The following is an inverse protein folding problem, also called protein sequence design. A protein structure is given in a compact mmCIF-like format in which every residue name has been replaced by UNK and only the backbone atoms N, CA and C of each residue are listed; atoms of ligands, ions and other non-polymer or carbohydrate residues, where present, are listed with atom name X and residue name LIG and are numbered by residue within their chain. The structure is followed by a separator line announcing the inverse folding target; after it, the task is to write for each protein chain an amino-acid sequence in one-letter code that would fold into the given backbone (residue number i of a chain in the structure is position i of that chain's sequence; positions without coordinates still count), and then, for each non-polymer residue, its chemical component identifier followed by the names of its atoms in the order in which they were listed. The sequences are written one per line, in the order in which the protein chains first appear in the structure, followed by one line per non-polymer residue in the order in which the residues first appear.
data_IF_187912344633
#
_entry.id   IF_187912344633
#
_cell.length_a   1.000
_cell.length_b   1.000
_cell.length_c   1.000
_cell.angle_alpha   90.00
_cell.angle_beta   90.00
_cell.angle_gamma   90.00
#
_symmetry.space_group_name_H-M   'P 1'
#
loop_
_entity.id
_entity.type
_entity.pdbx_description
1 polymer ?
#
# COMPACT_ATOMS: atom_id res chain seq x y z
N UNK A 1 17.96 -9.28 -13.41
CA UNK A 1 16.51 -8.18 -12.90
C UNK A 1 15.81 -8.82 -12.24
N UNK A 2 15.09 -8.43 -10.92
CA UNK A 2 14.64 -8.52 -10.06
C UNK A 2 12.50 -8.16 -10.26
N UNK A 3 11.92 -9.40 -9.94
CA UNK A 3 11.11 -8.67 -10.39
C UNK A 3 9.92 -8.05 -9.11
N UNK A 4 9.67 -6.49 -9.35
CA UNK A 4 9.03 -5.97 -8.45
C UNK A 4 7.81 -5.73 -8.04
N UNK A 5 7.31 -5.99 -7.21
CA UNK A 5 6.35 -5.82 -6.44
C UNK A 5 5.18 -4.41 -6.07
N UNK A 6 4.22 -3.95 -6.83
CA UNK A 6 4.11 -3.18 -7.02
C UNK A 6 2.84 -2.30 -6.45
N UNK A 7 2.11 -1.78 -5.24
CA UNK A 7 0.67 -1.33 -4.88
C UNK A 7 0.73 -0.56 -6.19
N UNK A 8 -1.14 -0.96 -6.04
CA UNK A 8 -1.88 -0.54 -7.26
C UNK A 8 -3.25 -0.20 -6.77
N UNK A 9 -4.09 0.39 -6.95
CA UNK A 9 -5.35 0.77 -7.53
C UNK A 9 -6.08 0.69 -8.27
N UNK A 10 -7.39 -0.10 -8.16
CA UNK A 10 -7.98 -0.39 -9.54
C UNK A 10 -9.35 -0.59 -9.07
N UNK A 11 -9.86 0.23 -9.57
CA UNK A 11 -11.27 0.47 -9.06
C UNK A 11 -11.45 1.21 -7.49
N UNK A 12 -11.90 0.35 -6.83
CA UNK A 12 -12.18 0.95 -5.49
C UNK A 12 -11.46 0.11 -4.52
N UNK A 13 -10.75 -0.90 -4.91
CA UNK A 13 -9.80 -1.92 -4.08
C UNK A 13 -8.37 -2.03 -4.66
N UNK A 14 -7.79 -2.21 -3.86
CA UNK A 14 -6.21 -2.14 -3.78
C UNK A 14 -5.19 -3.48 -3.58
N UNK A 15 -4.90 -3.81 -4.41
CA UNK A 15 -3.67 -4.83 -5.39
C UNK A 15 -2.00 -4.54 -4.94
N UNK A 16 -1.36 -5.53 -4.61
CA UNK A 16 -0.36 -6.13 -4.81
C UNK A 16 -0.09 -6.15 -6.56
N UNK A 17 0.39 -5.95 -7.14
CA UNK A 17 1.00 -6.43 -8.72
C UNK A 17 2.02 -6.79 -8.79
N UNK A 18 2.34 -7.39 -9.60
CA UNK A 18 3.55 -8.22 -9.99
C UNK A 18 3.38 -8.46 -11.82
N UNK A 19 4.56 -9.08 -11.98
CA UNK A 19 4.93 -9.55 -13.13
C UNK A 19 4.81 -11.60 -13.01
N UNK A 20 4.27 -12.01 -13.97
CA UNK A 20 3.88 -13.66 -13.71
C UNK A 20 5.11 -14.08 -13.86
N UNK A 21 5.67 -15.19 -13.55
CA UNK A 21 6.65 -16.36 -13.93
C UNK A 21 6.21 -17.14 -14.03
N UNK A 22 7.35 -17.83 -14.77
CA UNK A 22 6.99 -19.29 -15.86
C UNK A 22 7.43 -20.03 -14.52
N UNK A 23 6.73 -20.96 -14.52
CA UNK A 23 6.99 -22.23 -13.58
C UNK A 23 6.69 -22.10 -11.82
N UNK A 24 5.77 -21.03 -11.84
CA UNK A 24 5.07 -21.07 -10.62
C UNK A 24 3.98 -21.57 -10.34
N UNK A 25 3.25 -22.42 -9.51
CA UNK A 25 2.05 -23.08 -9.17
C UNK A 25 0.96 -21.95 -7.96
N UNK A 26 1.95 -21.56 -7.22
CA UNK A 26 1.19 -20.49 -6.48
C UNK A 26 2.41 -19.27 -5.83
N UNK A 27 1.61 -18.48 -5.01
CA UNK A 27 2.45 -17.41 -4.79
C UNK A 27 1.71 -17.00 -2.84
N UNK A 28 2.72 -17.10 -2.13
CA UNK A 28 2.67 -16.84 -1.03
C UNK A 28 3.05 -15.20 -0.26
N UNK A 29 2.05 -14.80 0.07
CA UNK A 29 2.01 -13.47 0.71
C UNK A 29 1.80 -13.31 2.28
N UNK A 30 3.00 -12.27 2.71
CA UNK A 30 3.23 -12.20 3.87
C UNK A 30 3.21 -11.08 4.26
N UNK A 31 3.20 -10.12 5.47
CA UNK A 31 2.72 -8.71 5.75
C UNK A 31 3.40 -8.47 6.96
N UNK A 32 3.59 -7.25 7.29
CA UNK A 32 4.41 -6.98 8.82
C UNK A 32 3.98 -5.69 8.52
N UNK A 33 3.29 -4.75 9.91
CA UNK A 33 3.41 -3.77 10.18
C UNK A 33 4.16 -2.80 10.58
N UNK A 34 5.69 -3.83 10.62
CA UNK A 34 7.04 -2.95 11.00
C UNK A 34 7.47 -3.14 9.93
N UNK A 35 8.65 -2.32 10.09
CA UNK A 35 9.87 -2.60 8.96
C UNK A 35 10.34 -3.66 9.29
N UNK A 36 10.58 -4.75 8.38
CA UNK A 36 11.73 -5.86 8.82
C UNK A 36 12.28 -6.08 6.99
N UNK A 37 13.10 -7.01 7.32
CA UNK A 37 13.71 -7.60 5.97
C UNK A 37 13.62 -9.51 6.28
N UNK A 38 12.93 -9.49 7.79
CA UNK A 38 12.80 -11.34 7.61
C UNK A 38 12.03 -11.97 8.04
N UNK A 39 11.58 -12.57 6.49
CA UNK A 39 10.49 -13.39 6.58
C UNK A 39 9.74 -13.80 7.78
N UNK A 40 10.57 -14.92 8.51
CA UNK A 40 10.01 -15.49 10.29
C UNK A 40 9.50 -14.41 10.71
N UNK A 41 9.53 -12.93 10.63
CA UNK A 41 8.76 -12.22 11.42
C UNK A 41 7.35 -11.39 11.11
N UNK A 42 7.30 -12.07 9.65
CA UNK A 42 6.15 -11.33 8.76
C UNK A 42 4.70 -12.38 9.30
N UNK A 43 3.66 -12.16 9.19
CA UNK A 43 2.26 -12.85 8.72
C UNK A 43 2.06 -13.69 7.59
N UNK A 44 1.98 -14.66 7.49
CA UNK A 44 1.30 -14.88 6.21
C UNK A 44 -0.01 -14.56 6.41
N UNK A 45 -0.48 -13.79 5.05
CA UNK A 45 -1.43 -13.44 4.84
C UNK A 45 -3.20 -13.76 3.94
N UNK A 46 -2.16 -14.27 3.12
CA UNK A 46 -2.75 -15.27 2.24
C UNK A 46 -2.19 -16.03 0.70
N UNK A 47 -2.57 -17.00 0.11
CA UNK A 47 -2.35 -17.13 -1.29
C UNK A 47 -2.74 -17.03 -2.47
N UNK A 48 -2.22 -16.73 -3.56
CA UNK A 48 -2.79 -16.47 -4.77
C UNK A 48 -2.12 -17.11 -6.33
N UNK A 49 -2.89 -17.51 -7.50
CA UNK A 49 -2.02 -18.32 -8.48
C UNK A 49 -2.08 -17.24 -9.34
N UNK A 50 -3.02 -15.78 -9.09
CA UNK A 50 -2.67 -15.06 -9.59
C UNK A 50 -1.29 -13.72 -9.49
N UNK A 51 -1.52 -12.63 -10.76
CA UNK A 51 -0.38 -11.72 -10.37
C UNK A 51 -1.01 -10.49 -9.35
N UNK A 52 -1.95 -10.76 -9.02
CA UNK A 52 -2.85 -9.73 -8.39
C UNK A 52 -3.06 -10.26 -6.59
N UNK A 53 -2.75 -9.31 -5.71
CA UNK A 53 -3.13 -10.02 -4.36
C UNK A 53 -3.83 -8.89 -3.48
N UNK A 54 -5.45 -8.75 -3.85
CA UNK A 54 -5.93 -7.80 -2.71
C UNK A 54 -5.40 -7.62 -1.28
N UNK A 55 -5.43 -6.52 -0.86
CA UNK A 55 -4.98 -5.75 0.55
C UNK A 55 -5.70 -4.91 1.54
N UNK A 56 -5.83 -4.97 2.25
CA UNK A 56 -6.79 -4.19 3.25
C UNK A 56 -6.12 -2.67 3.26
N UNK A 57 -7.06 -1.60 2.49
CA UNK A 57 -6.51 0.00 2.49
C UNK A 57 -7.78 0.60 3.21
N UNK A 58 -7.16 1.10 4.40
CA UNK A 58 -7.90 2.24 5.64
C UNK A 58 -8.50 3.22 5.28
N UNK A 59 -9.23 3.65 4.99
CA UNK A 59 -9.49 4.98 3.99
C UNK A 59 -9.86 6.19 5.12
N UNK A 60 -10.23 5.26 6.73
CA UNK A 60 -10.71 6.09 7.65
C UNK A 60 -9.34 6.33 8.33
N UNK A 61 -8.31 6.15 7.98
CA UNK A 61 -7.03 6.16 9.10
C UNK A 61 -6.58 7.60 9.31
N UNK A 62 -6.41 8.30 10.09
CA UNK A 62 -5.87 9.91 10.40
C UNK A 62 -4.57 9.97 9.55
N UNK A 63 -3.87 8.84 9.94
CA UNK A 63 -2.71 8.95 9.87
C UNK A 63 -2.36 8.33 8.33
N UNK A 64 -0.98 8.25 7.85
CA UNK A 64 -0.14 8.00 6.63
C UNK A 64 0.08 6.33 7.29
N UNK A 65 -0.59 5.33 6.81
CA UNK A 65 -0.32 4.42 7.76
C UNK A 65 0.41 3.47 6.26
N UNK A 66 1.78 2.40 6.36
CA UNK A 66 2.49 1.59 6.01
C UNK A 66 2.50 0.07 6.41
N UNK A 67 2.31 -0.48 5.53
CA UNK A 67 2.32 -1.95 5.83
C UNK A 67 3.66 -2.67 4.62
N UNK A 68 4.52 -3.83 5.51
CA UNK A 68 5.29 -4.28 5.09
C UNK A 68 5.18 -5.64 4.04
N UNK A 69 5.44 -6.22 2.74
CA UNK A 69 4.69 -6.95 2.01
C UNK A 69 6.12 -7.96 1.62
N UNK A 70 6.39 -8.90 1.82
CA UNK A 70 6.78 -10.23 0.82
C UNK A 70 6.22 -11.20 0.20
N UNK A 71 6.73 -11.27 -1.09
CA UNK A 71 5.60 -12.51 -1.91
C UNK A 71 6.82 -13.58 -2.14
N UNK A 72 6.39 -14.83 -1.42
CA UNK A 72 6.87 -15.74 -2.01
C UNK A 72 6.47 -16.83 -3.43
N UNK A 73 7.24 -16.92 -4.48
CA UNK A 73 6.51 -18.50 -5.33
C UNK A 73 7.00 -19.55 -5.34
N UNK A 74 6.07 -20.52 -5.02
CA UNK A 74 5.75 -21.92 -5.08
C UNK A 74 6.12 -22.96 -6.06
N UNK A 75 7.28 -23.46 -6.85
CA UNK A 75 7.22 -23.85 -8.01
C UNK A 75 6.47 -25.02 -8.29
N UNK A 76 6.48 -25.65 -9.09
CA UNK A 76 5.32 -26.44 -9.48
C UNK A 76 6.16 -27.97 -9.06
N UNK A 77 7.66 -27.73 -8.86
CA UNK A 77 8.59 -28.91 -8.50
C UNK A 77 8.69 -28.64 -7.03
N UNK A 78 8.20 -27.70 -6.45
CA UNK A 78 8.00 -27.45 -4.63
C UNK A 78 8.81 -26.33 -3.83
N UNK A 79 10.06 -25.95 -5.13
CA UNK A 79 10.85 -24.79 -4.77
C UNK A 79 10.24 -23.75 -4.47
N UNK A 80 11.02 -23.14 -3.62
CA UNK A 80 10.76 -21.61 -3.40
C UNK A 80 11.17 -20.74 -3.67
N UNK A 81 11.12 -19.73 -4.45
CA UNK A 81 11.68 -18.62 -4.98
C UNK A 81 11.48 -17.30 -4.50
N UNK A 82 11.77 -16.54 -4.40
CA UNK A 82 11.72 -15.23 -3.49
C UNK A 82 11.37 -14.03 -4.77
N UNK A 83 10.57 -14.04 -5.03
CA UNK A 83 10.06 -13.08 -5.95
C UNK A 83 10.82 -11.79 -5.86
N UNK A 84 10.89 -11.09 -5.05
CA UNK A 84 11.15 -9.64 -4.52
C UNK A 84 11.48 -9.38 -2.73
N UNK A 85 12.09 -8.17 -2.34
CA UNK A 85 12.48 -7.76 -1.05
C UNK A 85 11.26 -6.99 -0.75
N UNK A 86 11.50 -7.34 0.76
CA UNK A 86 10.27 -6.77 1.41
C UNK A 86 10.23 -5.13 1.14
N UNK A 87 8.85 -5.24 0.59
CA UNK A 87 8.32 -3.87 0.01
C UNK A 87 6.76 -3.25 0.77
N UNK A 88 7.24 -1.87 1.22
CA UNK A 88 6.89 -0.90 2.02
C UNK A 88 5.50 -0.42 1.24
N UNK A 89 4.70 -0.44 1.22
CA UNK A 89 2.99 -0.26 0.60
C UNK A 89 2.17 0.79 1.78
N UNK A 90 1.40 1.76 1.29
CA UNK A 90 0.51 2.27 2.02
C UNK A 90 -0.88 1.80 1.35
N UNK A 91 -1.40 1.75 2.91
CA UNK A 91 -2.78 0.85 3.81
C UNK A 91 -3.29 2.00 4.45
N UNK A 92 -2.76 3.11 3.95
CA UNK A 92 -3.77 4.59 4.97
C UNK A 92 -3.80 5.34 4.07
N UNK A 93 -5.25 6.97 4.10
CA UNK A 93 -4.84 8.00 3.05
C UNK A 93 -3.49 8.66 3.62
N UNK A 94 -3.29 9.17 2.94
CA UNK A 94 -2.00 10.46 2.76
C UNK A 94 -2.51 11.51 3.59
N UNK A 95 -2.12 12.14 4.47
CA UNK A 95 -2.48 13.50 4.90
C UNK A 95 -2.24 14.62 4.20
N UNK A 96 -2.80 15.46 3.50
CA UNK A 96 -2.82 16.01 2.78
C UNK A 96 -2.76 17.05 3.39
N UNK A 97 -1.74 17.38 4.01
CA UNK A 97 -1.76 18.98 5.07
C UNK A 97 -1.24 20.14 4.51
N UNK A 98 -1.11 19.87 2.88
CA UNK A 98 -1.09 21.01 2.36
C UNK A 98 -2.44 21.38 2.11
N UNK A 99 -3.79 20.37 2.21
CA UNK A 99 -4.66 21.33 1.91
C UNK A 99 -5.32 21.70 2.79
N UNK A 100 -5.36 21.02 4.25
CA UNK A 100 -5.57 21.81 5.78
C UNK A 100 -5.12 23.08 5.59
N UNK A 101 -3.65 23.19 5.47
CA UNK A 101 -3.80 24.15 5.37
C UNK A 101 -3.84 25.46 4.24
N UNK A 102 -4.31 25.29 2.85
CA UNK A 102 -5.26 26.34 2.41
C UNK A 102 -6.46 26.30 2.30
N UNK A 103 -7.41 25.70 2.90
CA UNK A 103 -8.80 25.62 3.43
C UNK A 103 -8.34 26.57 4.29
N UNK A 104 -7.42 26.28 5.75
CA UNK A 104 -7.08 26.99 6.53
C UNK A 104 -6.89 29.14 6.10
N UNK A 105 -6.35 29.21 5.09
CA UNK A 105 -5.71 30.65 4.51
C UNK A 105 -7.24 31.15 3.94
N UNK A 106 -7.88 30.57 3.13
CA UNK A 106 -9.28 30.58 2.59
C UNK A 106 -10.40 30.73 3.36
N UNK A 107 -10.48 30.10 4.34
CA UNK A 107 -11.10 30.65 5.29
C UNK A 107 -10.85 31.62 6.16
N UNK A 108 -9.81 32.10 6.63
CA UNK A 108 -9.41 33.74 6.95
C UNK A 108 -9.85 34.34 6.14
N UNK A 109 -9.04 34.50 4.36
CA UNK A 109 -9.30 35.67 3.83
C UNK A 109 -10.93 35.92 3.63
N UNK A 110 -11.72 34.69 3.49
CA UNK A 110 -13.66 34.91 3.46
C UNK A 110 -13.71 35.75 4.87
N UNK A 111 -13.14 35.27 6.06
CA UNK A 111 -13.35 36.04 7.44
C UNK A 111 -13.37 37.55 7.09
N UNK A 112 -11.97 38.25 6.77
CA UNK A 112 -11.32 39.28 6.80
C UNK A 112 -12.12 40.05 6.00
N UNK A 113 -12.48 39.55 4.93
CA UNK A 113 -13.71 39.77 3.49
C UNK A 113 -14.92 40.46 4.15
N UNK A 114 -15.25 39.52 4.45
CA UNK A 114 -16.56 39.81 5.27
C UNK A 114 -16.55 40.71 6.66
N UNK A 115 -15.74 40.65 7.32
CA UNK A 115 -15.45 41.62 7.97
C UNK A 115 -15.07 43.00 7.82
N UNK A 116 -14.65 43.19 6.38
CA UNK A 116 -14.53 44.41 5.73
C UNK A 116 -15.09 44.64 5.09
N UNK A 117 -16.19 43.82 4.84
CA UNK A 117 -17.83 44.60 4.09
C UNK A 117 -18.93 44.81 5.39
N UNK A 118 -18.14 44.74 6.21
CA UNK A 118 -20.18 44.95 7.03
C UNK A 118 -19.38 46.31 7.89
N UNK A 119 -18.33 47.03 7.60
CA UNK A 119 -18.13 48.67 8.23
C UNK A 119 -18.54 49.33 6.82
#
# INVERSE_FOLDING_TARGET
MGITVTGQQIGEKYYLVRKGINNIDKYVVYRSDFETSDITTMQKVGETTGTMFEYPFNKLSKNTKYAYYLIEGICKDGTTLKIDNVKKIVVGPAENILLIILISMFGYTIYKLYGYSKT
#
